data_IF_203188038592
#
_entry.id   IF_203188038592
#
_cell.length_a   1.000
_cell.length_b   1.000
_cell.length_c   1.000
_cell.angle_alpha   90.00
_cell.angle_beta   90.00
_cell.angle_gamma   90.00
#
_symmetry.space_group_name_H-M   'P 1'
#
loop_
_entity.id
_entity.type
_entity.pdbx_description
1 polymer ?
#
# COMPACT_ATOMS: atom_id res chain seq x y z
N UNK A 1 -10.50 -26.23 -10.71
CA UNK A 1 -9.75 -25.20 -11.72
C UNK A 1 -9.28 -24.95 -10.01
N UNK A 2 -8.21 -24.75 -10.26
CA UNK A 2 -7.05 -24.53 -9.18
C UNK A 2 -6.69 -23.05 -8.45
N UNK A 3 -7.29 -22.75 -7.56
CA UNK A 3 -7.07 -21.53 -6.68
C UNK A 3 -5.85 -21.78 -5.82
N UNK A 4 -4.55 -22.27 -6.41
CA UNK A 4 -3.39 -22.40 -5.84
C UNK A 4 -2.28 -21.44 -6.29
N UNK A 5 -2.61 -20.73 -7.86
CA UNK A 5 -1.50 -19.68 -8.27
C UNK A 5 -1.32 -18.61 -7.53
N UNK A 6 -2.48 -17.72 -7.56
CA UNK A 6 -2.16 -16.83 -6.37
C UNK A 6 -1.34 -16.21 -5.25
N UNK A 7 -1.02 -17.14 -4.32
CA UNK A 7 -0.54 -17.63 -3.08
C UNK A 7 0.76 -17.45 -3.44
N UNK A 8 1.32 -18.14 -4.65
CA UNK A 8 2.71 -17.26 -5.11
C UNK A 8 3.40 -16.44 -5.14
N UNK A 9 2.27 -15.19 -5.72
CA UNK A 9 2.79 -14.03 -6.32
C UNK A 9 3.33 -13.18 -4.90
N UNK A 10 3.31 -13.30 -3.50
CA UNK A 10 4.18 -12.78 -2.27
C UNK A 10 5.01 -13.77 -2.18
N UNK A 11 4.93 -15.07 -2.68
CA UNK A 11 6.61 -16.28 -2.54
C UNK A 11 7.58 -16.22 -3.29
N UNK A 12 7.18 -15.51 -4.56
CA UNK A 12 7.97 -15.17 -5.09
C UNK A 12 8.72 -13.82 -5.70
N UNK A 13 9.01 -12.91 -4.23
CA UNK A 13 10.10 -11.58 -4.03
C UNK A 13 11.63 -12.43 -4.68
N UNK A 14 11.65 -11.87 -5.84
CA UNK A 14 13.27 -12.24 -6.99
C UNK A 14 14.07 -12.93 -5.93
N UNK A 15 14.57 -13.90 -5.54
CA UNK A 15 16.14 -13.88 -5.16
C UNK A 15 16.95 -13.79 -6.22
N UNK A 16 17.52 -12.44 -6.55
CA UNK A 16 18.26 -12.30 -7.43
C UNK A 16 18.57 -12.94 -9.04
N UNK A 17 18.16 -11.68 -9.45
CA UNK A 17 18.68 -11.28 -10.58
C UNK A 17 20.08 -10.58 -10.70
N UNK A 18 20.83 -11.46 -10.32
CA UNK A 18 22.34 -10.73 -10.77
C UNK A 18 23.34 -12.34 -11.01
N UNK A 19 23.46 -12.60 -12.53
CA UNK A 19 24.38 -13.54 -12.90
C UNK A 19 25.54 -12.21 -13.11
N UNK A 20 27.04 -12.41 -12.14
CA UNK A 20 27.95 -13.32 -12.99
C UNK A 20 29.13 -13.53 -11.31
N UNK A 21 29.61 -14.25 -10.78
CA UNK A 21 30.50 -15.11 -10.51
C UNK A 21 30.46 -16.30 -9.81
N UNK A 22 30.80 -17.53 -10.53
CA UNK A 22 31.25 -19.04 -9.85
C UNK A 22 31.70 -19.03 -9.00
N UNK A 23 31.30 -19.29 -7.35
CA UNK A 23 32.69 -19.94 -6.58
C UNK A 23 32.47 -21.41 -6.32
N UNK A 24 33.19 -21.54 -5.62
CA UNK A 24 34.01 -23.62 -5.86
C UNK A 24 33.10 -24.36 -4.70
N UNK A 25 33.18 -25.46 -5.11
CA UNK A 25 32.01 -26.47 -4.44
C UNK A 25 33.03 -26.37 -2.95
N UNK A 26 32.07 -26.83 -2.10
CA UNK A 26 33.18 -27.30 -0.79
C UNK A 26 31.47 -27.34 0.45
N UNK A 27 30.98 -29.10 0.27
CA UNK A 27 30.76 -29.51 1.84
C UNK A 27 29.55 -29.02 2.90
N UNK A 28 28.46 -30.27 3.14
CA UNK A 28 27.83 -30.15 4.24
C UNK A 28 28.15 -29.44 5.33
N UNK A 29 27.03 -29.02 6.03
CA UNK A 29 27.17 -28.89 7.66
C UNK A 29 25.64 -28.55 7.75
N UNK A 30 24.77 -28.99 8.19
CA UNK A 30 23.85 -29.77 9.09
C UNK A 30 23.66 -28.58 10.37
N UNK A 31 22.70 -27.48 10.16
CA UNK A 31 22.11 -26.73 11.31
C UNK A 31 20.89 -26.59 11.71
N UNK A 32 20.39 -26.89 12.70
CA UNK A 32 18.56 -27.25 12.98
C UNK A 32 17.91 -24.96 12.82
N UNK A 33 16.57 -25.77 13.09
CA UNK A 33 15.79 -24.90 13.75
C UNK A 33 15.35 -23.45 13.56
N UNK A 34 14.77 -22.92 12.74
CA UNK A 34 14.57 -21.31 13.35
C UNK A 34 12.64 -21.89 14.18
N UNK A 35 12.90 -21.56 14.94
CA UNK A 35 11.52 -20.81 15.37
C UNK A 35 10.76 -19.83 14.88
N UNK A 36 9.80 -20.57 14.08
CA UNK A 36 8.31 -19.48 13.74
C UNK A 36 8.14 -18.78 15.03
N UNK A 37 8.42 -17.25 14.79
CA UNK A 37 7.35 -16.53 15.92
C UNK A 37 6.29 -15.89 14.39
N UNK A 38 4.94 -17.18 15.08
CA UNK A 38 3.61 -16.71 14.70
C UNK A 38 3.14 -15.40 15.30
N UNK A 39 3.37 -14.31 14.61
CA UNK A 39 2.83 -13.22 14.96
C UNK A 39 1.14 -13.94 15.29
N UNK A 40 0.76 -14.77 16.58
CA UNK A 40 -0.76 -14.45 17.12
C UNK A 40 -1.70 -13.38 16.82
N UNK A 41 -2.25 -12.94 15.58
CA UNK A 41 -3.01 -12.06 15.48
C UNK A 41 -4.40 -12.18 16.14
N UNK A 42 -4.59 -11.76 17.57
CA UNK A 42 -5.81 -11.94 18.26
C UNK A 42 -6.86 -11.64 17.29
N UNK A 43 -7.97 -12.34 18.06
CA UNK A 43 -9.51 -12.61 17.22
C UNK A 43 -10.19 -11.77 17.75
N UNK A 44 -10.08 -10.91 18.16
CA UNK A 44 -10.97 -9.60 18.47
C UNK A 44 -11.41 -9.04 16.87
N UNK A 45 -12.88 -8.81 17.08
CA UNK A 45 -13.16 -8.55 15.97
C UNK A 45 -11.99 -6.85 15.69
N UNK A 46 -11.87 -6.82 14.61
CA UNK A 46 -10.67 -5.90 13.87
C UNK A 46 -11.52 -5.13 13.52
N UNK A 47 -12.21 -3.87 13.76
CA UNK A 47 -12.56 -3.09 13.76
C UNK A 47 -12.48 -2.04 11.92
N UNK A 48 -13.19 -2.09 11.36
CA UNK A 48 -12.57 -1.09 10.21
C UNK A 48 -11.95 0.05 10.44
N UNK A 49 -10.85 0.43 9.65
CA UNK A 49 -10.53 2.10 10.55
C UNK A 49 -11.72 3.20 9.31
N UNK A 50 -13.06 2.80 10.53
CA UNK A 50 -13.80 4.25 10.23
C UNK A 50 -13.02 5.73 10.62
N UNK A 51 -12.23 5.72 11.62
CA UNK A 51 -11.79 7.00 11.48
C UNK A 51 -10.80 7.95 10.47
N UNK A 52 -10.44 8.28 10.48
CA UNK A 52 -9.53 9.54 9.29
C UNK A 52 -8.24 8.92 10.44
N UNK A 53 -7.23 8.20 9.97
CA UNK A 53 -6.15 8.61 10.62
C UNK A 53 -5.56 10.46 10.69
N UNK A 54 -5.59 10.86 11.45
CA UNK A 54 -5.07 12.08 11.56
C UNK A 54 -3.85 12.40 10.68
N UNK A 55 -3.51 13.19 10.01
CA UNK A 55 -2.44 14.16 9.11
C UNK A 55 -1.62 13.91 9.86
N UNK A 56 -1.38 14.15 11.43
CA UNK A 56 -0.16 13.64 11.95
C UNK A 56 0.45 12.60 12.61
N UNK A 57 -0.41 11.17 12.26
CA UNK A 57 -0.16 10.02 12.65
C UNK A 57 -0.42 8.83 10.99
N UNK A 58 -0.51 9.57 9.83
CA UNK A 58 -0.49 8.68 8.58
C UNK A 58 0.43 8.47 8.73
N UNK A 59 0.45 6.90 7.92
CA UNK A 59 2.06 6.07 7.72
C UNK A 59 2.25 6.86 6.79
N UNK A 60 4.22 7.33 6.95
CA UNK A 60 4.97 7.29 6.20
C UNK A 60 5.56 6.12 5.72
N UNK A 61 6.04 5.35 6.14
CA UNK A 61 5.98 3.93 5.75
C UNK A 61 5.12 2.30 5.87
N UNK A 62 4.83 1.51 5.29
CA UNK A 62 4.28 0.31 5.46
C UNK A 62 5.46 -0.81 5.78
N UNK A 63 5.63 -1.25 6.35
CA UNK A 63 6.37 -2.66 6.80
C UNK A 63 5.39 -3.66 6.46
N UNK A 64 5.40 -4.55 4.88
CA UNK A 64 4.43 -5.93 4.42
C UNK A 64 4.73 -6.38 5.37
N UNK A 65 3.93 -7.68 5.62
CA UNK A 65 4.58 -8.69 5.71
C UNK A 65 3.97 -9.71 5.16
N UNK A 66 4.30 -10.79 4.05
CA UNK A 66 3.97 -12.07 3.20
C UNK A 66 3.86 -13.15 3.73
N UNK A 67 3.93 -14.20 2.84
CA UNK A 67 3.57 -15.78 3.25
C UNK A 67 5.33 -16.08 3.46
N UNK A 68 6.42 -15.62 3.07
CA UNK A 68 7.65 -16.62 2.90
C UNK A 68 8.39 -15.63 4.42
N UNK A 69 7.65 -15.08 5.38
CA UNK A 69 8.74 -14.48 6.53
C UNK A 69 9.72 -13.19 6.28
N UNK A 70 9.74 -12.77 4.81
CA UNK A 70 10.19 -11.30 4.47
C UNK A 70 9.36 -10.20 4.60
N UNK A 71 9.89 -9.49 5.31
CA UNK A 71 8.82 -7.86 5.54
C UNK A 71 9.60 -7.19 4.07
N UNK A 72 8.71 -5.95 3.40
CA UNK A 72 9.03 -5.58 2.64
C UNK A 72 8.74 -3.75 2.99
N UNK A 73 9.25 -3.35 2.66
CA UNK A 73 9.51 -1.76 3.14
C UNK A 73 8.92 -1.43 1.92
N UNK A 74 7.41 -0.68 2.21
CA UNK A 74 6.76 0.32 1.48
C UNK A 74 7.53 1.68 1.98
N UNK A 75 7.43 3.23 0.96
CA UNK A 75 7.42 4.37 1.28
C UNK A 75 6.14 4.86 0.87
N UNK A 76 5.65 6.03 1.62
CA UNK A 76 4.15 6.66 1.09
C UNK A 76 4.59 7.55 -0.32
N UNK A 77 3.85 7.80 -1.24
CA UNK A 77 4.01 8.64 -2.03
C UNK A 77 2.28 9.59 -2.50
N UNK A 78 0.90 9.18 -1.66
CA UNK A 78 0.14 9.75 -1.85
C UNK A 78 -0.43 9.38 -0.15
N UNK A 79 -1.39 10.01 0.21
CA UNK A 79 -1.78 11.87 -0.20
C UNK A 79 -0.66 12.37 0.02
N UNK A 80 -0.20 13.53 -0.11
CA UNK A 80 0.65 14.32 0.04
C UNK A 80 0.40 15.51 1.37
N UNK A 81 1.17 15.50 2.61
CA UNK A 81 0.38 16.09 3.56
C UNK A 81 1.26 17.43 4.10
N UNK A 82 0.25 18.24 4.75
CA UNK A 82 1.48 19.47 4.95
C UNK A 82 2.52 19.65 5.95
N UNK A 83 2.60 18.23 6.51
CA UNK A 83 3.58 18.17 7.49
C UNK A 83 4.95 17.76 6.43
N UNK A 84 4.72 17.12 5.47
CA UNK A 84 5.35 16.65 4.13
C UNK A 84 6.09 18.20 3.67
N UNK A 85 5.56 19.18 3.31
CA UNK A 85 6.14 20.41 2.40
C UNK A 85 6.88 21.05 3.63
N UNK A 86 7.72 20.58 5.20
CA UNK A 86 8.24 21.83 5.76
C UNK A 86 9.65 21.88 5.73
N UNK A 87 9.81 20.84 4.64
CA UNK A 87 11.54 20.23 4.45
C UNK A 87 11.68 20.80 3.18
N UNK A 88 11.47 21.44 2.08
CA UNK A 88 11.41 22.01 0.87
C UNK A 88 12.13 23.67 0.52
N UNK A 89 12.70 24.23 0.42
CA UNK A 89 12.71 25.43 -0.30
C UNK A 89 12.15 25.14 -1.55
N UNK A 90 10.75 26.15 -1.71
CA UNK A 90 9.99 25.90 -2.90
C UNK A 90 10.52 26.22 -4.28
N UNK A 91 9.73 24.83 -4.81
CA UNK A 91 11.02 25.36 -6.56
C UNK A 91 10.64 23.99 -7.01
N UNK A 92 10.81 22.63 -6.64
CA UNK A 92 11.41 21.78 -6.75
C UNK A 92 10.40 20.79 -6.82
N UNK A 93 9.50 20.76 -7.15
CA UNK A 93 8.68 19.44 -7.88
C UNK A 93 8.66 18.15 -8.56
N UNK A 94 9.05 16.58 -8.01
CA UNK A 94 9.75 15.21 -8.42
C UNK A 94 11.14 14.86 -8.07
N UNK A 95 11.97 15.90 -7.43
CA UNK A 95 13.09 15.00 -6.61
C UNK A 95 12.61 13.82 -5.27
N UNK A 96 12.74 12.90 -5.24
CA UNK A 96 12.16 12.27 -3.84
C UNK A 96 12.80 12.64 -2.65
N UNK A 97 11.58 12.73 -1.85
CA UNK A 97 11.62 13.14 -0.42
C UNK A 97 13.23 13.20 0.32
N UNK A 98 13.57 14.26 -0.08
CA UNK A 98 15.00 14.19 0.93
C UNK A 98 14.52 13.58 2.57
N UNK A 99 15.30 12.38 2.96
CA UNK A 99 14.55 11.27 4.06
C UNK A 99 14.89 12.62 5.04
N UNK A 100 13.39 12.56 5.75
CA UNK A 100 13.02 12.88 7.04
C UNK A 100 14.02 11.98 8.10
N UNK A 101 14.52 12.33 8.81
CA UNK A 101 15.39 12.11 9.96
C UNK A 101 14.43 10.66 10.31
N UNK A 102 15.00 9.14 9.84
CA UNK A 102 14.61 8.04 10.71
C UNK A 102 13.89 7.96 11.79
N UNK A 103 14.39 9.12 13.38
CA UNK A 103 13.54 8.95 14.35
C UNK A 103 12.23 9.56 14.35
N UNK A 104 11.44 10.27 13.01
CA UNK A 104 10.06 11.04 12.87
C UNK A 104 9.32 10.27 12.24
N UNK A 105 9.47 9.41 11.36
CA UNK A 105 8.82 8.83 10.62
C UNK A 105 7.56 7.88 11.16
N UNK A 106 6.26 7.74 10.64
CA UNK A 106 5.37 7.05 11.26
C UNK A 106 5.21 5.61 10.35
N UNK A 107 5.42 4.33 11.17
CA UNK A 107 5.81 3.35 10.57
C UNK A 107 4.32 2.13 10.93
N UNK A 108 3.57 1.96 9.64
CA UNK A 108 2.47 0.72 10.29
C UNK A 108 3.03 -0.37 9.24
N UNK A 109 2.11 -1.54 10.19
CA UNK A 109 2.59 -3.02 9.36
C UNK A 109 1.36 -3.42 9.57
N UNK A 110 1.29 -3.78 7.82
CA UNK A 110 0.35 -4.64 7.26
C UNK A 110 0.63 -5.84 6.99
N UNK A 111 -0.19 -6.60 7.62
CA UNK A 111 -0.17 -8.00 7.37
C UNK A 111 -1.02 -8.88 6.02
N UNK A 112 -0.41 -9.35 4.63
CA UNK A 112 -0.97 -9.96 3.71
C UNK A 112 -1.16 -11.08 3.87
N UNK A 113 -0.26 -11.75 4.89
CA UNK A 113 -0.19 -13.55 5.41
C UNK A 113 -1.72 -13.95 5.82
N UNK A 114 -2.41 -12.76 6.21
CA UNK A 114 -3.64 -12.88 7.15
C UNK A 114 -4.87 -12.26 6.27
N UNK A 115 -4.44 -12.42 4.77
CA UNK A 115 -5.17 -11.36 4.40
C UNK A 115 -6.59 -11.95 3.56
N UNK A 116 -7.44 -11.32 3.15
CA UNK A 116 -8.48 -12.68 2.48
C UNK A 116 -8.65 -11.77 0.84
N UNK A 117 -8.83 -12.28 0.39
CA UNK A 117 -8.88 -11.94 -1.35
C UNK A 117 -10.63 -11.64 -1.35
N UNK A 118 -10.84 -10.13 -1.53
CA UNK A 118 -12.17 -9.76 -1.98
C UNK A 118 -12.43 -9.91 -3.23
N UNK A 119 -11.51 -9.54 -3.95
CA UNK A 119 -12.04 -9.98 -5.83
C UNK A 119 -10.70 -9.97 -6.02
N UNK A 120 -10.36 -10.74 -7.11
CA UNK A 120 -9.38 -10.94 -8.23
C UNK A 120 -9.43 -10.86 -9.39
N UNK A 121 -9.26 -9.65 -10.01
CA UNK A 121 -9.35 -9.41 -11.54
C UNK A 121 -8.48 -9.37 -11.98
N UNK A 122 -8.38 -9.06 -13.77
CA UNK A 122 -7.27 -9.54 -14.81
C UNK A 122 -6.30 -8.46 -14.55
N UNK A 123 -6.50 -7.04 -14.02
CA UNK A 123 -5.45 -5.97 -13.69
C UNK A 123 -5.37 -5.94 -12.28
N UNK A 124 -6.46 -6.20 -11.46
CA UNK A 124 -6.03 -6.31 -9.99
C UNK A 124 -6.34 -7.26 -9.14
N UNK A 125 -5.34 -6.91 -8.09
CA UNK A 125 -6.42 -8.61 -6.55
C UNK A 125 -6.47 -6.77 -5.71
N UNK A 126 -7.71 -7.53 -5.09
CA UNK A 126 -8.43 -6.31 -4.22
C UNK A 126 -8.22 -7.39 -2.79
N UNK A 127 -6.96 -7.14 -1.69
CA UNK A 127 -7.52 -7.86 -0.15
C UNK A 127 -8.30 -7.21 0.84
N UNK A 128 -8.61 -7.93 1.36
CA UNK A 128 -8.90 -7.24 2.94
C UNK A 128 -7.46 -7.92 4.04
N UNK A 129 -6.99 -6.77 4.95
CA UNK A 129 -6.00 -7.66 5.44
C UNK A 129 -6.04 -6.37 6.44
N UNK A 130 -5.43 -7.40 7.99
CA UNK A 130 -4.87 -6.28 8.97
C UNK A 130 -3.93 -5.35 8.79
N UNK A 131 -4.13 -4.11 9.37
CA UNK A 131 -3.31 -2.67 9.39
C UNK A 131 -2.96 -2.58 10.83
N UNK A 132 -1.73 -2.36 11.34
CA UNK A 132 -1.42 -2.10 12.20
C UNK A 132 -1.24 -0.67 12.57
N UNK A 133 -1.42 0.71 12.46
CA UNK A 133 -1.31 1.81 13.23
C UNK A 133 -0.05 2.11 13.89
N UNK A 134 1.04 3.21 13.54
CA UNK A 134 2.04 3.59 14.72
C UNK A 134 1.24 4.32 16.00
N UNK A 135 1.67 3.41 16.79
CA UNK A 135 0.60 3.88 18.42
C UNK A 135 1.92 4.30 19.49
N UNK A 136 2.14 5.18 20.58
CA UNK A 136 3.01 5.95 21.25
C UNK A 136 3.03 4.85 22.66
N UNK A 137 1.96 4.11 22.97
CA UNK A 137 1.09 3.31 24.28
C UNK A 137 1.10 1.85 24.27
N UNK A 138 1.89 0.86 23.99
CA UNK A 138 1.37 -0.70 24.76
C UNK A 138 0.12 -0.66 24.36
N UNK A 139 -0.59 -1.48 23.02
CA UNK A 139 -1.44 -1.85 22.50
C UNK A 139 -1.44 -1.23 20.96
N UNK A 140 -0.91 -1.24 19.88
CA UNK A 140 -0.93 -0.82 18.67
C UNK A 140 -2.59 -1.48 18.12
N UNK A 141 -3.10 -0.06 17.82
CA UNK A 141 -4.85 -0.14 17.08
C UNK A 141 -4.68 -1.28 16.12
N UNK A 142 -5.00 -2.58 15.94
CA UNK A 142 -5.16 -2.95 14.74
C UNK A 142 -6.47 -2.62 14.06
N UNK A 143 -6.51 -2.62 12.74
CA UNK A 143 -7.64 -2.27 11.91
C UNK A 143 -7.83 -2.97 10.91
N UNK A 144 -8.45 -3.33 10.25
CA UNK A 144 -9.14 -3.73 8.48
C UNK A 144 -8.90 -2.72 7.37
N UNK A 145 -7.73 -2.81 6.29
CA UNK A 145 -7.90 -1.85 5.44
C UNK A 145 -8.01 -2.96 4.25
N UNK A 146 -8.91 -2.14 2.97
CA UNK A 146 -8.81 -2.51 1.81
C UNK A 146 -7.40 -2.62 0.90
N UNK A 147 -7.04 -3.38 0.35
CA UNK A 147 -5.49 -3.24 -0.59
C UNK A 147 -5.69 -3.65 -1.83
N UNK A 148 -5.64 -2.74 -2.40
CA UNK A 148 -5.38 -3.17 -3.98
C UNK A 148 -4.01 -3.27 -4.53
N UNK A 149 -3.36 -4.51 -5.43
CA UNK A 149 -2.56 -4.97 -5.66
C UNK A 149 -2.41 -4.66 -7.54
N UNK A 150 -1.84 -4.30 -7.80
CA UNK A 150 -1.77 -4.66 -9.35
C UNK A 150 -1.12 -6.19 -9.60
N UNK A 151 -1.82 -6.34 -11.05
CA UNK A 151 -1.01 -8.17 -11.00
C UNK A 151 0.03 -7.72 -12.14
N UNK A 152 0.88 -8.70 -12.32
CA UNK A 152 2.59 -9.08 -12.99
C UNK A 152 2.24 -8.45 -14.64
N UNK A 153 1.02 -7.43 -14.67
CA UNK A 153 1.53 -6.79 -15.86
C UNK A 153 1.99 -5.43 -15.94
N UNK A 154 2.55 -5.17 -16.83
CA UNK A 154 2.70 -3.12 -16.93
C UNK A 154 1.46 -2.18 -16.88
N UNK A 155 0.87 -2.87 -17.86
CA UNK A 155 -0.74 -2.15 -17.83
C UNK A 155 -1.13 -2.34 -16.56
N UNK A 156 -1.26 -3.14 -15.36
CA UNK A 156 -1.97 -3.21 -14.25
C UNK A 156 -1.33 -2.23 -13.42
N UNK A 157 0.23 -2.16 -13.52
CA UNK A 157 0.64 -1.29 -12.79
C UNK A 157 0.66 0.24 -12.71
N UNK A 158 0.59 0.54 -14.31
CA UNK A 158 0.02 1.79 -14.35
C UNK A 158 -1.12 1.93 -14.17
N UNK A 159 -1.97 1.28 -14.17
CA UNK A 159 -3.85 1.36 -14.20
C UNK A 159 -4.12 1.59 -12.39
N UNK A 160 -3.00 1.16 -11.68
CA UNK A 160 -3.41 1.47 -10.27
C UNK A 160 -2.64 2.76 -9.97
N UNK A 161 -1.54 3.13 -10.37
CA UNK A 161 -1.09 4.55 -10.46
C UNK A 161 -1.78 5.79 -10.66
N UNK A 162 -2.42 5.58 -11.89
CA UNK A 162 -3.51 6.53 -12.02
C UNK A 162 -4.50 6.73 -11.02
N UNK A 163 -4.97 5.67 -11.01
CA UNK A 163 -6.05 5.26 -9.34
C UNK A 163 -5.91 5.76 -8.50
N UNK A 164 -4.55 5.51 -8.25
CA UNK A 164 -3.49 6.41 -6.94
C UNK A 164 -4.10 8.14 -7.38
N UNK A 165 -3.58 8.40 -7.69
CA UNK A 165 -3.35 10.03 -8.75
C UNK A 165 -4.94 10.72 -8.65
N UNK A 166 -5.79 9.54 -8.96
CA UNK A 166 -7.44 10.37 -9.22
C UNK A 166 -7.71 10.50 -7.61
N UNK A 167 -7.31 9.27 -6.40
CA UNK A 167 -8.03 9.21 -5.41
C UNK A 167 -7.28 10.19 -4.89
N UNK A 168 -5.74 10.67 -4.80
CA UNK A 168 -4.89 11.92 -4.61
C UNK A 168 -5.90 12.85 -4.75
N UNK A 169 -6.62 13.20 -5.46
CA UNK A 169 -6.99 14.46 -6.63
C UNK A 169 -8.18 14.53 -5.88
N UNK A 170 -9.39 13.50 -5.49
CA UNK A 170 -10.45 13.61 -5.16
C UNK A 170 -10.89 13.23 -3.56
N UNK A 171 -10.19 12.76 -3.05
CA UNK A 171 -9.56 12.43 -1.57
C UNK A 171 -9.68 13.53 -0.70
N UNK A 172 -11.07 13.71 0.25
CA UNK A 172 -10.94 15.07 0.78
C UNK A 172 -10.05 14.55 2.14
N UNK A 173 -9.09 13.91 2.20
CA UNK A 173 -8.10 13.83 3.38
C UNK A 173 -7.08 14.96 3.86
N UNK A 174 -7.64 16.41 2.95
CA UNK A 174 -7.24 17.50 3.44
C UNK A 174 -8.30 18.48 3.07
N UNK A 175 -9.54 18.41 3.06
CA UNK A 175 -11.08 19.14 2.28
C UNK A 175 -11.31 19.95 4.21
N UNK A 176 -11.11 20.62 4.46
CA UNK A 176 -11.49 20.87 5.78
C UNK A 176 -13.00 21.13 5.27
N UNK A 177 -13.63 20.75 6.84
CA UNK A 177 -15.34 20.73 6.76
C UNK A 177 -15.74 22.08 6.12
N UNK A 178 -16.36 21.54 5.30
CA UNK A 178 -16.90 23.07 4.94
C UNK A 178 -17.55 24.44 5.63
N UNK A 179 -17.29 25.13 5.95
CA UNK A 179 -17.55 26.32 6.52
C UNK A 179 -19.48 25.87 6.61
N UNK A 180 -20.01 25.67 8.39
CA UNK A 180 -21.06 25.30 7.85
C UNK A 180 -22.15 26.91 8.13
N UNK A 181 -21.99 27.45 6.63
CA UNK A 181 -22.66 28.63 6.63
C UNK A 181 -24.05 27.20 6.15
N UNK A 182 -24.73 27.38 7.50
CA UNK A 182 -26.23 27.26 7.15
C UNK A 182 -27.18 27.70 5.85
N UNK A 183 -27.36 27.05 5.23
CA UNK A 183 -28.45 26.69 3.98
C UNK A 183 -29.19 27.84 4.84
N UNK A 184 -29.72 28.87 4.25
CA UNK A 184 -30.86 29.85 4.85
C UNK A 184 -32.36 29.09 4.25
N UNK A 185 -32.19 28.07 3.21
CA UNK A 185 -33.38 27.10 2.03
C UNK A 185 -32.89 25.70 2.28
N UNK A 186 -33.93 25.36 2.97
CA UNK A 186 -34.07 23.41 3.02
C UNK A 186 -34.59 23.03 1.65
N UNK A 187 -34.19 23.18 0.46
CA UNK A 187 -34.66 22.88 -0.54
C UNK A 187 -33.28 22.87 -1.80
N UNK A 188 -32.09 23.13 -1.39
CA UNK A 188 -30.81 22.79 -1.83
C UNK A 188 -30.28 21.72 -1.88
N UNK A 189 -30.77 20.90 -3.29
CA UNK A 189 -30.12 20.16 -3.74
C UNK A 189 -29.86 18.75 -3.04
N UNK A 190 -30.39 17.58 -2.56
CA UNK A 190 -29.73 16.51 -1.63
C UNK A 190 -28.78 16.01 -3.19
N UNK A 191 -27.78 16.69 -3.30
CA UNK A 191 -26.82 16.30 -4.50
C UNK A 191 -26.02 14.66 -3.28
N UNK A 192 -26.49 13.97 -4.01
CA UNK A 192 -26.12 11.93 -3.49
C UNK A 192 -24.65 12.51 -3.75
N UNK A 193 -23.83 12.63 -3.01
CA UNK A 193 -22.73 12.52 -2.92
C UNK A 193 -22.41 11.29 -3.36
N UNK A 194 -21.55 10.92 -4.30
CA UNK A 194 -20.74 9.96 -4.46
C UNK A 194 -20.01 9.13 -3.32
N UNK A 195 -20.49 8.19 -2.74
CA UNK A 195 -19.71 7.52 -1.57
C UNK A 195 -18.31 7.01 -2.38
N UNK A 196 -17.42 8.18 -2.16
CA UNK A 196 -16.01 8.16 -2.75
C UNK A 196 -15.32 7.26 -1.25
N UNK A 197 -14.49 5.78 -1.44
CA UNK A 197 -13.85 5.23 -0.24
C UNK A 197 -12.97 6.17 0.15
N UNK A 198 -12.72 5.89 1.77
CA UNK A 198 -11.67 6.46 2.23
C UNK A 198 -10.54 6.29 1.38
N UNK A 199 -9.40 7.30 1.48
CA UNK A 199 -7.87 6.71 1.17
C UNK A 199 -7.24 6.99 2.10
N UNK A 200 -6.56 5.68 2.55
CA UNK A 200 -5.41 5.53 3.20
C UNK A 200 -3.77 5.66 2.90
N UNK A 201 -3.68 5.85 1.52
CA UNK A 201 -2.78 6.09 0.84
C UNK A 201 -2.04 5.09 -0.09
N UNK A 202 -1.24 5.54 -1.01
CA UNK A 202 -0.45 4.62 -2.20
C UNK A 202 1.13 5.28 -1.92
N UNK A 203 1.25 3.24 -1.74
CA UNK A 203 2.75 3.27 -1.71
C UNK A 203 3.64 2.31 -2.32
N UNK A 204 4.96 3.06 -2.30
CA UNK A 204 6.07 2.31 -3.60
C UNK A 204 6.77 1.25 -2.74
N UNK A 205 7.15 0.58 -3.61
CA UNK A 205 8.33 -0.64 -2.65
C UNK A 205 9.86 0.30 -2.73
N UNK A 206 10.32 0.21 -1.59
CA UNK A 206 11.55 0.80 -1.16
C UNK A 206 12.51 -0.06 -1.45
N UNK A 207 13.54 0.24 -2.38
CA UNK A 207 14.89 -0.41 -2.64
C UNK A 207 15.76 -0.87 -1.63
N UNK A 208 17.15 -1.85 -1.75
CA UNK A 208 18.12 -1.83 -0.89
C UNK A 208 18.68 0.11 -0.43
N UNK A 209 19.06 0.37 -1.84
CA UNK A 209 18.92 1.48 -2.08
C UNK A 209 19.18 3.23 -1.71
N UNK A 210 17.36 2.88 -1.03
CA UNK A 210 16.36 3.64 -0.38
C UNK A 210 15.54 4.69 -1.14
N UNK A 211 15.62 4.02 -2.65
CA UNK A 211 15.48 4.45 -3.77
C UNK A 211 13.49 4.04 -4.35
N UNK A 212 12.63 4.94 -4.04
CA UNK A 212 11.52 4.28 -4.89
C UNK A 212 11.52 4.81 -6.36
N UNK A 213 11.34 3.85 -7.30
CA UNK A 213 11.11 4.06 -8.28
C UNK A 213 10.04 3.34 -8.89
N UNK A 214 8.97 3.90 -9.23
CA UNK A 214 8.13 3.24 -10.10
C UNK A 214 9.05 2.98 -11.52
N UNK A 215 8.25 1.46 -11.76
CA UNK A 215 8.86 1.09 -13.54
C UNK A 215 7.89 1.11 -13.68
N UNK A 216 7.96 1.79 -15.24
CA UNK A 216 6.76 1.62 -16.50
C UNK A 216 8.30 1.09 -17.79
N UNK A 217 7.87 0.63 -18.84
CA UNK A 217 8.82 0.37 -20.14
C UNK A 217 8.65 1.85 -20.82
N UNK A 218 9.52 2.15 -20.96
CA UNK A 218 10.02 3.38 -21.60
C UNK A 218 8.87 3.44 -23.04
N UNK A 219 8.53 2.33 -23.92
CA UNK A 219 8.15 2.38 -25.09
C UNK A 219 6.40 1.42 -25.05
N UNK A 220 6.43 0.55 -24.02
CA UNK A 220 4.93 0.41 -24.33
C UNK A 220 3.72 0.41 -22.94
N UNK A 221 4.25 1.68 -22.24
CA UNK A 221 3.15 1.62 -20.86
C UNK A 221 2.08 3.17 -21.58
N UNK A 222 1.33 1.99 -21.78
CA UNK A 222 0.12 2.43 -21.86
C UNK A 222 -1.61 1.21 -20.93
N UNK A 223 -2.17 1.38 -20.62
CA UNK A 223 -3.56 0.48 -19.66
C UNK A 223 -3.49 -0.83 -20.53
N UNK A 224 -3.33 -0.64 -21.49
CA UNK A 224 -3.78 -2.14 -22.14
C UNK A 224 -2.07 -2.62 -22.82
N UNK A 225 -1.59 -2.74 -22.12
CA UNK A 225 -0.43 -3.58 -21.95
C UNK A 225 -0.30 -4.65 -21.16
N UNK A 226 0.08 -6.15 -21.87
CA UNK A 226 -0.07 -7.00 -21.32
C UNK A 226 1.38 -7.77 -20.93
N UNK A 227 2.64 -6.74 -21.10
CA UNK A 227 4.28 -7.29 -20.91
C UNK A 227 4.10 -7.37 -19.41
N UNK A 228 4.59 -9.33 -19.40
CA UNK A 228 4.91 -9.92 -18.18
C UNK A 228 5.77 -8.91 -16.99
N UNK A 229 5.64 -8.57 -16.35
CA UNK A 229 6.74 -7.87 -15.42
C UNK A 229 6.84 -8.54 -14.00
N UNK A 230 8.46 -8.33 -12.87
CA UNK A 230 8.78 -8.98 -12.22
C UNK A 230 9.10 -8.05 -11.05
N UNK A 231 8.52 -6.91 -11.18
CA UNK A 231 8.28 -5.79 -10.15
C UNK A 231 7.75 -6.02 -9.15
N UNK A 232 7.90 -5.69 -7.77
CA UNK A 232 7.59 -5.75 -7.00
C UNK A 232 5.91 -4.44 -6.98
N UNK A 233 4.28 -4.83 -6.75
CA UNK A 233 3.48 -4.54 -6.86
C UNK A 233 3.52 -2.99 -5.82
N UNK A 234 3.02 -1.72 -6.71
CA UNK A 234 2.52 -1.25 -5.44
C UNK A 234 1.42 -1.30 -4.94
N UNK A 235 1.14 -0.50 -3.95
CA UNK A 235 0.00 -0.83 -2.29
C UNK A 235 -0.57 0.45 -2.77
N UNK A 236 -1.89 0.19 -2.96
CA UNK A 236 -3.89 0.75 -2.64
C UNK A 236 -3.88 0.66 -1.46
N UNK A 237 -4.31 1.52 -0.73
CA UNK A 237 -5.34 1.81 0.40
C UNK A 237 -6.16 2.33 0.44
N UNK A 238 -7.37 1.59 0.96
CA UNK A 238 -8.75 2.07 1.22
C UNK A 238 -9.39 2.02 1.98
N UNK A 239 -10.47 2.34 2.19
CA UNK A 239 -11.20 2.05 3.28
C UNK A 239 -12.29 0.90 2.94
N UNK A 240 -12.38 -0.22 4.27
CA UNK A 240 -13.35 -1.24 3.61
C UNK A 240 -14.83 -0.61 3.46
N UNK A 241 -15.36 -0.44 2.48
CA UNK A 241 -16.69 0.33 2.26
C UNK A 241 -17.28 -0.94 1.53
N UNK A 242 -18.76 -0.87 1.53
CA UNK A 242 -19.60 -2.15 0.99
C UNK A 242 -18.92 -1.99 -0.52
N UNK A 243 -19.10 -0.64 -1.46
CA UNK A 243 -18.63 -0.72 -2.74
C UNK A 243 -17.29 -1.45 -2.83
N UNK A 244 -16.35 -1.15 -2.27
CA UNK A 244 -14.93 -1.41 -2.08
C UNK A 244 -14.59 -3.25 -2.87
N UNK A 245 -16.19 -3.63 -1.85
CA UNK A 245 -16.06 -5.29 -2.27
C UNK A 245 -16.85 -5.47 -3.86
N UNK A 246 -17.32 -4.43 -4.66
CA UNK A 246 -18.04 -5.19 -5.46
C UNK A 246 -17.26 -4.52 -6.88
N UNK A 247 -15.70 -4.70 -6.86
CA UNK A 247 -14.82 -4.20 -7.78
C UNK A 247 -15.52 -5.37 -9.56
N UNK A 248 -16.32 -4.63 -10.08
CA UNK A 248 -16.49 -5.90 -11.29
C UNK A 248 -15.25 -6.09 -12.34
#
# INVERSE_FOLDING_TARGET
MDHTANRALLAELPHGACEVAKPPRRTSGRVSSTTKCHHLITTDPIHPLKTSISSGRFPDDLLVYGDVGSTVHYSRVYPVLPRDSTGFPHGKRGRMRKSFPASSRNVAHLYLTSAVTLDAGPQTTVLRAPLSLPHRASGGSLATVVVKLAQNLCGAHQRLTEEAELFNAVSPVLGEEPPHGRPDNPQELEVERADIPTFYGFYLPVRKDGSMRFRAHDECCDEGCECEVRWMTPILLLEESAETVVAE
#
